data_IF_344862601913
#
_entry.id   IF_344862601913
#
_cell.length_a   1.000
_cell.length_b   1.000
_cell.length_c   1.000
_cell.angle_alpha   90.00
_cell.angle_beta   90.00
_cell.angle_gamma   90.00
#
_symmetry.space_group_name_H-M   'P 1'
#
loop_
_entity.id
_entity.type
_entity.pdbx_description
1 polymer ?
#
# COMPACT_ATOMS: atom_id res chain seq x y z
N UNK A 1 -22.25 23.55 2.12
CA UNK A 1 -22.24 23.94 0.31
C UNK A 1 -21.64 24.91 -0.41
N UNK A 2 -21.17 26.33 0.27
CA UNK A 2 -20.49 27.25 -0.39
C UNK A 2 -18.71 26.84 -0.78
N UNK A 3 -18.18 25.84 0.04
CA UNK A 3 -17.20 25.20 0.06
C UNK A 3 -16.97 24.11 -1.31
N UNK A 4 -18.02 23.21 -1.30
CA UNK A 4 -18.13 22.43 -2.62
C UNK A 4 -18.30 23.08 -4.23
N UNK A 5 -19.06 24.38 -4.37
CA UNK A 5 -19.25 25.18 -4.88
C UNK A 5 -17.93 25.98 -4.99
N UNK A 6 -17.05 26.96 -4.65
CA UNK A 6 -16.01 27.21 -4.65
C UNK A 6 -14.70 26.10 -5.21
N UNK A 7 -14.66 25.01 -4.53
CA UNK A 7 -13.57 24.45 -5.33
C UNK A 7 -14.19 23.46 -6.68
N UNK A 8 -15.30 23.40 -6.97
CA UNK A 8 -15.79 23.28 -8.37
C UNK A 8 -15.28 24.02 -9.46
N UNK A 9 -16.06 25.51 -9.00
CA UNK A 9 -15.43 26.91 -9.68
C UNK A 9 -13.93 27.52 -10.00
N UNK A 10 -13.29 26.53 -9.01
CA UNK A 10 -11.52 26.65 -8.97
C UNK A 10 -11.36 25.35 -10.24
N UNK A 11 -12.20 24.28 -10.20
CA UNK A 11 -11.11 23.34 -10.74
C UNK A 11 -11.95 23.34 -12.71
N UNK A 12 -13.33 23.35 -12.28
CA UNK A 12 -13.83 23.33 -13.82
C UNK A 12 -13.04 24.06 -14.79
N UNK A 13 -12.59 25.37 -14.63
CA UNK A 13 -11.96 25.81 -15.88
C UNK A 13 -10.53 25.05 -16.15
N UNK A 14 -10.12 24.69 -15.54
CA UNK A 14 -8.60 23.45 -15.63
C UNK A 14 -8.70 22.78 -16.26
N UNK A 15 -9.95 21.74 -15.83
CA UNK A 15 -10.56 20.42 -16.38
C UNK A 15 -10.29 20.11 -18.20
N UNK A 16 -10.52 20.82 -18.82
CA UNK A 16 -10.15 21.24 -20.18
C UNK A 16 -9.09 20.83 -20.51
N UNK A 17 -8.04 21.71 -19.91
CA UNK A 17 -6.76 21.76 -20.45
C UNK A 17 -5.62 20.91 -19.59
N UNK A 18 -6.12 19.87 -18.67
CA UNK A 18 -5.37 18.77 -18.43
C UNK A 18 -5.88 17.31 -19.21
N UNK A 19 -7.21 17.26 -20.00
CA UNK A 19 -7.23 16.68 -21.41
C UNK A 19 -6.57 17.22 -22.53
N UNK A 20 -6.20 18.21 -22.66
CA UNK A 20 -4.99 18.40 -23.65
C UNK A 20 -3.72 18.04 -24.19
N UNK A 21 -3.76 18.55 -25.34
CA UNK A 21 -2.09 18.00 -25.51
C UNK A 21 -0.61 18.00 -24.83
N UNK A 22 -0.23 17.56 -23.70
CA UNK A 22 0.63 17.63 -23.23
C UNK A 22 1.99 18.41 -23.26
N UNK A 23 2.83 19.30 -22.63
CA UNK A 23 3.80 19.92 -23.30
C UNK A 23 4.77 18.79 -23.34
N UNK A 24 5.35 17.42 -22.87
CA UNK A 24 5.83 16.51 -23.09
C UNK A 24 5.79 15.25 -23.17
N UNK A 25 5.17 14.35 -24.01
CA UNK A 25 5.00 13.34 -23.97
C UNK A 25 5.48 12.00 -23.13
N UNK A 26 7.04 12.43 -23.57
CA UNK A 26 8.16 11.45 -22.52
C UNK A 26 8.07 11.80 -21.16
N UNK A 27 7.56 12.87 -20.88
CA UNK A 27 7.96 13.11 -19.07
C UNK A 27 6.32 12.62 -18.66
N UNK A 28 5.13 12.54 -19.18
CA UNK A 28 4.11 12.40 -18.83
C UNK A 28 4.00 10.49 -18.96
N UNK A 29 4.69 9.81 -19.98
CA UNK A 29 4.61 8.37 -20.17
C UNK A 29 5.80 8.38 -18.89
N UNK A 30 7.05 8.71 -18.87
CA UNK A 30 7.95 8.42 -17.43
C UNK A 30 7.37 8.74 -16.41
N UNK A 31 6.77 10.00 -16.19
CA UNK A 31 5.71 9.75 -14.31
C UNK A 31 4.94 8.87 -14.29
N UNK A 32 3.92 8.49 -15.59
CA UNK A 32 3.13 7.29 -14.99
C UNK A 32 3.38 5.80 -15.18
N UNK A 33 4.67 5.27 -15.95
CA UNK A 33 5.73 3.94 -15.23
C UNK A 33 6.03 4.23 -13.75
N UNK A 34 7.06 5.38 -13.54
CA UNK A 34 7.73 5.71 -12.49
C UNK A 34 5.90 5.64 -11.29
N UNK A 35 5.69 6.24 -11.17
CA UNK A 35 3.49 6.24 -10.05
C UNK A 35 3.29 4.95 -10.10
N UNK A 36 3.58 4.27 -11.54
CA UNK A 36 2.55 2.97 -11.19
C UNK A 36 3.41 1.60 -10.57
N UNK A 37 4.91 1.48 -10.52
CA UNK A 37 5.80 0.82 -9.92
C UNK A 37 6.23 1.36 -8.33
N UNK A 38 6.45 2.92 -8.32
CA UNK A 38 6.03 3.12 -6.68
C UNK A 38 5.20 2.83 -5.52
N UNK A 39 3.73 2.41 -6.61
CA UNK A 39 2.77 2.21 -6.33
C UNK A 39 2.24 1.06 -6.08
N UNK A 40 2.73 0.02 -6.62
CA UNK A 40 2.68 -1.51 -6.88
C UNK A 40 2.82 -2.40 -5.56
N UNK A 41 3.81 -1.91 -5.09
CA UNK A 41 4.37 -2.78 -4.12
C UNK A 41 3.89 -2.65 -2.53
N UNK A 42 3.54 -1.05 -2.24
CA UNK A 42 2.60 -0.93 -1.36
C UNK A 42 1.33 -1.71 -1.54
N UNK A 43 0.31 -1.35 -2.70
CA UNK A 43 -0.65 -2.37 -3.28
C UNK A 43 -0.46 -3.52 -2.98
N UNK A 44 0.56 -4.23 -3.20
CA UNK A 44 0.25 -5.90 -2.86
C UNK A 44 0.59 -5.79 -1.68
N UNK A 45 1.51 -5.24 -0.79
CA UNK A 45 1.47 -5.87 -0.13
C UNK A 45 0.24 -5.67 1.18
N UNK A 46 -0.65 -4.15 1.13
CA UNK A 46 -2.09 -4.11 2.24
C UNK A 46 -2.80 -4.92 1.42
N UNK A 47 -2.82 -5.72 0.07
CA UNK A 47 -4.15 -6.62 -0.07
C UNK A 47 -3.81 -7.88 0.07
N UNK A 48 -2.53 -8.17 0.50
CA UNK A 48 -1.99 -9.64 1.03
C UNK A 48 -2.49 -9.27 2.47
N UNK A 49 -2.37 -8.53 3.10
CA UNK A 49 -2.52 -8.21 4.80
C UNK A 49 -3.87 -8.32 4.96
N UNK A 50 -4.13 -7.81 3.86
CA UNK A 50 -6.04 -7.97 4.19
C UNK A 50 -6.54 -9.82 4.06
N UNK A 51 -6.26 -10.11 2.77
CA UNK A 51 -6.60 -11.03 2.21
C UNK A 51 -5.86 -12.27 3.59
N UNK A 52 -5.02 -12.33 4.11
CA UNK A 52 -4.63 -12.55 5.52
C UNK A 52 -5.76 -12.73 6.82
N UNK A 53 -5.85 -10.87 7.06
CA UNK A 53 -6.89 -10.94 7.82
C UNK A 53 -7.81 -11.23 8.16
N UNK A 54 -8.38 -11.54 6.74
CA UNK A 54 -10.08 -11.48 6.50
C UNK A 54 -10.44 -13.10 5.81
N UNK A 55 -9.07 -14.01 6.09
CA UNK A 55 -9.29 -15.57 5.65
C UNK A 55 -9.59 -15.85 4.01
N UNK A 56 -9.64 -15.05 3.76
CA UNK A 56 -9.60 -14.89 2.01
C UNK A 56 -11.40 -14.17 1.52
N UNK A 57 -11.73 -13.86 2.20
CA UNK A 57 -13.06 -13.46 2.41
C UNK A 57 -12.99 -11.53 0.96
N UNK A 58 -11.69 -11.30 1.51
CA UNK A 58 -11.35 -9.64 0.66
C UNK A 58 -10.07 -10.55 0.06
N UNK A 59 -10.16 -11.08 -1.02
CA UNK A 59 -9.23 -11.58 -1.84
C UNK A 59 -8.06 -10.13 -2.52
N UNK A 60 -6.63 -11.04 -2.19
CA UNK A 60 -5.69 -10.16 -3.41
C UNK A 60 -6.12 -9.37 -4.00
N UNK A 61 -6.18 -9.71 -5.26
CA UNK A 61 -6.93 -9.92 -6.33
C UNK A 61 -8.09 -8.75 -6.56
N UNK A 62 -9.16 -9.05 -5.46
CA UNK A 62 -10.07 -8.07 -5.45
C UNK A 62 -9.93 -6.98 -4.98
N UNK A 63 -8.97 -7.04 -4.00
CA UNK A 63 -8.61 -5.70 -3.23
C UNK A 63 -7.98 -4.68 -4.38
N UNK A 64 -7.06 -5.34 -5.50
CA UNK A 64 -6.38 -4.60 -6.80
C UNK A 64 -6.79 -4.10 -7.25
N UNK A 65 -8.03 -4.74 -8.02
CA UNK A 65 -9.16 -4.35 -9.06
C UNK A 65 -9.96 -3.41 -8.67
N UNK A 66 -10.38 -3.11 -7.33
CA UNK A 66 -11.00 -2.16 -6.49
C UNK A 66 -9.97 -0.90 -6.71
N UNK A 67 -8.85 -1.41 -6.16
CA UNK A 67 -7.79 0.27 -5.86
C UNK A 67 -7.94 0.38 -7.74
N UNK A 68 -7.37 -0.42 -8.67
CA UNK A 68 -7.41 0.04 -10.00
C UNK A 68 -8.79 0.90 -10.85
N UNK A 69 -9.98 0.40 -10.47
CA UNK A 69 -11.56 1.10 -10.55
C UNK A 69 -11.23 2.10 -9.67
N UNK A 70 -10.95 2.36 -8.61
CA UNK A 70 -11.20 3.68 -7.85
C UNK A 70 -10.19 4.68 -8.15
N UNK A 71 -8.99 3.92 -8.86
CA UNK A 71 -7.78 5.34 -8.95
C UNK A 71 -8.44 5.72 -10.38
N UNK A 72 -9.07 4.92 -11.16
CA UNK A 72 -9.53 5.60 -12.81
C UNK A 72 -10.54 6.61 -12.18
N UNK A 73 -12.07 6.24 -11.59
CA UNK A 73 -12.73 7.07 -11.18
C UNK A 73 -12.25 8.76 -10.45
N UNK A 74 -11.22 8.44 -9.70
CA UNK A 74 -10.67 9.31 -8.95
C UNK A 74 -9.56 10.55 -9.74
N UNK A 75 -9.29 9.73 -11.24
CA UNK A 75 -8.41 10.71 -11.27
C UNK A 75 -9.20 11.01 -12.95
N UNK A 76 -10.44 10.97 -13.01
CA UNK A 76 -11.32 11.74 -13.71
C UNK A 76 -12.07 12.85 -12.87
N UNK A 77 -12.57 12.48 -11.63
CA UNK A 77 -13.72 13.51 -10.91
C UNK A 77 -13.39 14.20 -9.95
N UNK A 78 -11.85 13.89 -9.21
CA UNK A 78 -10.82 14.45 -8.50
C UNK A 78 -10.85 15.86 -8.90
N UNK A 79 -10.55 16.53 -7.44
CA UNK A 79 -10.34 18.36 -7.68
C UNK A 79 -8.71 18.36 -7.80
N UNK A 80 -8.07 17.22 -7.57
CA UNK A 80 -6.57 17.40 -7.59
C UNK A 80 -6.44 15.72 -7.87
N UNK A 81 -5.85 15.83 -9.11
CA UNK A 81 -5.95 14.57 -9.56
C UNK A 81 -3.94 13.94 -9.37
N UNK A 82 -3.54 14.96 -8.93
CA UNK A 82 -2.26 14.44 -8.94
C UNK A 82 -1.45 13.58 -7.81
N UNK A 83 -2.90 13.22 -6.72
CA UNK A 83 -3.19 12.83 -5.18
C UNK A 83 -3.20 10.99 -6.09
N UNK A 84 -2.21 10.24 -5.36
CA UNK A 84 -2.22 9.05 -5.88
C UNK A 84 -3.17 8.56 -4.59
N UNK A 85 -4.19 7.59 -4.71
CA UNK A 85 -5.10 6.93 -3.71
C UNK A 85 -4.41 5.61 -3.84
N UNK A 86 -4.49 4.88 -2.68
CA UNK A 86 -4.33 3.43 -2.66
C UNK A 86 -4.94 3.20 -1.43
N UNK A 87 -4.89 1.67 -0.99
CA UNK A 87 -4.94 0.87 0.37
C UNK A 87 -4.06 1.82 1.38
N UNK A 88 -4.06 1.98 2.40
CA UNK A 88 -3.20 2.42 3.40
C UNK A 88 -3.35 1.47 4.44
N UNK A 89 -2.08 1.28 5.34
CA UNK A 89 -2.35 0.11 6.44
C UNK A 89 -3.08 0.19 7.40
N UNK A 90 -3.51 1.53 8.21
CA UNK A 90 -4.63 2.12 9.41
C UNK A 90 -6.04 1.35 8.43
N UNK A 91 -6.17 1.54 6.68
CA UNK A 91 -7.49 1.13 6.67
C UNK A 91 -7.65 -0.79 6.42
N UNK A 92 -6.72 -1.02 5.84
CA UNK A 92 -5.93 -2.79 6.26
C UNK A 92 -6.02 -3.16 7.84
N UNK A 93 -5.94 -2.69 9.02
CA UNK A 93 -6.09 -3.10 10.18
C UNK A 93 -7.57 -2.71 10.52
N UNK A 94 -8.38 -1.79 10.07
CA UNK A 94 -9.54 -1.65 10.16
C UNK A 94 -10.24 -2.49 9.72
N UNK A 95 -10.34 -3.31 8.48
CA UNK A 95 -10.79 -4.16 7.65
C UNK A 95 -10.83 -5.43 8.48
N UNK A 96 -9.45 -5.95 8.66
CA UNK A 96 -9.17 -6.93 9.54
C UNK A 96 -9.75 -7.05 11.04
N UNK A 97 -9.65 -6.12 11.24
CA UNK A 97 -10.47 -5.59 12.85
C UNK A 97 -11.85 -6.12 12.74
N UNK A 98 -12.36 -5.45 11.83
CA UNK A 98 -13.95 -5.66 11.44
C UNK A 98 -14.47 -6.77 11.34
N UNK A 99 -13.63 -7.66 10.43
CA UNK A 99 -13.54 -9.12 10.29
C UNK A 99 -13.81 -10.09 11.74
N UNK A 100 -12.27 -9.65 12.50
CA UNK A 100 -12.63 -10.14 13.95
C UNK A 100 -13.61 -9.88 14.79
N UNK A 101 -14.10 -8.76 14.90
CA UNK A 101 -15.87 -8.42 15.27
C UNK A 101 -16.65 -9.36 15.13
N UNK A 102 -16.85 -9.53 13.62
CA UNK A 102 -17.89 -10.40 12.99
C UNK A 102 -17.97 -12.09 13.06
N UNK A 103 -16.47 -12.54 13.34
CA UNK A 103 -16.36 -13.61 13.96
C UNK A 103 -16.86 -13.43 15.54
N UNK A 104 -16.92 -12.49 16.25
CA UNK A 104 -16.62 -12.68 17.98
C UNK A 104 -18.53 -12.30 18.17
N UNK A 105 -19.16 -12.09 17.22
CA UNK A 105 -20.82 -11.70 17.16
C UNK A 105 -21.36 -12.58 16.43
N UNK A 106 -20.39 -13.65 15.79
CA UNK A 106 -21.56 -14.60 14.89
C UNK A 106 -22.31 -14.10 13.73
N UNK A 107 -21.31 -12.83 13.09
CA UNK A 107 -22.59 -12.22 12.16
C UNK A 107 -21.80 -12.74 10.62
N UNK A 108 -22.36 -12.40 9.64
CA UNK A 108 -21.86 -12.62 8.15
C UNK A 108 -21.21 -11.26 7.78
N UNK A 109 -19.83 -11.32 7.40
CA UNK A 109 -18.73 -10.42 7.32
C UNK A 109 -19.83 -9.50 6.38
N UNK A 110 -19.71 -9.96 5.18
CA UNK A 110 -20.05 -8.97 3.55
C UNK A 110 -21.40 -8.21 4.45
N UNK A 111 -22.56 -8.04 4.99
CA UNK A 111 -23.26 -7.74 4.97
C UNK A 111 -23.24 -6.77 6.34
N UNK A 112 -22.11 -6.93 7.49
CA UNK A 112 -21.32 -6.25 8.40
C UNK A 112 -20.67 -4.75 7.69
N UNK A 113 -19.81 -5.48 6.45
CA UNK A 113 -18.99 -4.27 5.90
C UNK A 113 -20.21 -3.37 5.32
N UNK A 114 -21.51 -3.95 4.53
CA UNK A 114 -21.98 -2.95 3.69
C UNK A 114 -22.60 -1.79 4.48
N UNK A 115 -22.88 -2.00 5.96
CA UNK A 115 -22.85 -1.18 7.01
C UNK A 115 -21.68 0.07 7.25
N UNK A 116 -20.94 -0.78 7.22
CA UNK A 116 -19.58 0.03 7.84
C UNK A 116 -19.64 0.89 6.30
N UNK A 117 -19.32 0.87 5.38
CA UNK A 117 -19.27 1.41 4.42
C UNK A 117 -20.25 2.51 4.29
N UNK A 118 -21.25 2.12 4.22
CA UNK A 118 -22.61 2.83 4.22
C UNK A 118 -22.74 4.19 4.82
N UNK A 119 -22.46 3.58 6.33
CA UNK A 119 -22.00 4.77 7.36
C UNK A 119 -20.87 5.80 7.33
N UNK A 120 -20.31 5.13 6.91
CA UNK A 120 -18.65 6.01 6.72
C UNK A 120 -18.81 6.87 5.46
N UNK A 121 -19.74 6.41 4.11
CA UNK A 121 -20.26 7.30 3.07
C UNK A 121 -21.00 8.27 3.11
N UNK A 122 -22.31 7.92 4.36
CA UNK A 122 -23.28 9.09 4.91
C UNK A 122 -22.11 10.14 5.85
N UNK A 123 -21.14 9.60 6.33
CA UNK A 123 -20.36 10.53 7.10
C UNK A 123 -19.45 11.50 6.33
N UNK A 124 -19.16 10.89 4.91
CA UNK A 124 -18.31 11.54 3.98
C UNK A 124 -19.05 12.76 4.12
N UNK A 125 -20.24 12.42 2.86
CA UNK A 125 -21.62 13.49 2.12
C UNK A 125 -21.60 14.60 3.64
N UNK A 126 -22.02 13.80 4.74
CA UNK A 126 -22.22 15.25 5.85
C UNK A 126 -20.70 16.37 6.00
N UNK A 127 -20.11 15.96 6.13
CA UNK A 127 -18.82 16.16 6.70
C UNK A 127 -18.48 17.44 5.20
N UNK A 128 -19.02 16.85 4.37
CA UNK A 128 -18.67 17.78 3.23
C UNK A 128 -19.78 18.86 2.80
N UNK A 129 -20.75 18.59 3.38
CA UNK A 129 -21.88 19.38 3.29
C UNK A 129 -21.49 20.71 4.73
N UNK A 130 -21.49 20.24 5.34
CA UNK A 130 -21.44 21.45 6.75
C UNK A 130 -19.73 21.77 6.90
N UNK A 131 -19.03 21.56 5.79
CA UNK A 131 -17.64 22.15 5.21
C UNK A 131 -16.22 21.97 6.60
N UNK A 132 -16.77 20.77 7.52
CA UNK A 132 -15.16 20.54 8.27
C UNK A 132 -13.97 20.37 7.67
N UNK A 133 -14.18 20.54 6.15
CA UNK A 133 -12.73 20.34 5.35
C UNK A 133 -11.88 22.15 6.06
N UNK A 134 -12.89 22.77 6.15
CA UNK A 134 -12.09 24.35 6.79
C UNK A 134 -11.26 24.03 8.16
N UNK A 135 -11.49 22.79 9.03
CA UNK A 135 -10.54 22.34 10.19
C UNK A 135 -9.70 22.22 9.80
N UNK A 136 -8.84 21.84 8.69
CA UNK A 136 -7.55 21.29 7.77
C UNK A 136 -6.65 22.32 8.12
N UNK A 137 -7.09 23.13 8.09
CA UNK A 137 -5.93 24.83 8.18
C UNK A 137 -5.49 24.58 9.98
N UNK A 138 -6.09 23.71 11.14
CA UNK A 138 -5.28 23.77 12.02
C UNK A 138 -4.85 22.88 12.45
N UNK A 139 -4.49 21.57 11.02
CA UNK A 139 -3.54 20.44 11.08
C UNK A 139 -2.23 21.17 11.17
N UNK A 140 -1.29 21.68 11.87
CA UNK A 140 -0.13 21.96 12.07
C UNK A 140 0.79 20.80 11.38
N UNK A 141 2.46 21.38 10.55
CA UNK A 141 3.52 19.85 10.37
C UNK A 141 3.83 19.35 11.78
N UNK A 142 3.88 19.46 12.57
CA UNK A 142 4.03 18.91 13.84
C UNK A 142 2.77 17.54 13.99
N UNK A 143 1.90 18.07 14.62
CA UNK A 143 0.55 17.43 14.00
C UNK A 143 1.02 16.44 13.02
N UNK A 144 0.95 16.58 12.09
CA UNK A 144 1.44 15.59 10.96
C UNK A 144 2.76 14.59 10.93
N UNK A 145 3.85 15.23 11.56
CA UNK A 145 4.73 14.78 11.67
C UNK A 145 4.74 13.59 12.34
N UNK A 146 3.74 14.03 13.67
CA UNK A 146 4.11 12.97 14.42
C UNK A 146 2.91 11.61 14.20
N UNK A 147 1.60 11.70 13.10
CA UNK A 147 1.05 11.15 12.85
C UNK A 147 2.28 10.02 11.85
N UNK A 148 2.54 10.51 10.92
CA UNK A 148 3.87 9.94 10.15
C UNK A 148 4.56 8.91 10.96
N UNK A 149 4.70 9.07 12.01
CA UNK A 149 5.84 9.09 13.06
C UNK A 149 5.25 7.32 13.28
N UNK A 150 3.87 7.77 14.14
CA UNK A 150 2.47 6.62 14.30
C UNK A 150 2.50 5.80 13.43
N UNK A 151 2.38 5.96 12.30
CA UNK A 151 1.98 5.23 10.77
C UNK A 151 3.35 4.61 11.18
N UNK A 152 4.86 5.18 10.97
CA UNK A 152 5.94 3.87 10.26
C UNK A 152 6.21 3.54 11.73
N UNK A 153 5.89 3.45 13.26
CA UNK A 153 6.68 2.61 13.88
C UNK A 153 5.20 1.48 13.93
N UNK A 154 4.23 1.71 13.45
CA UNK A 154 3.27 0.76 13.67
C UNK A 154 4.02 -0.11 12.29
N UNK A 155 3.99 0.41 11.39
CA UNK A 155 4.55 -0.65 10.23
C UNK A 155 5.57 -1.59 10.31
N UNK A 156 7.09 -0.77 11.22
CA UNK A 156 7.76 -1.56 11.90
C UNK A 156 6.98 -2.94 12.57
N UNK A 157 6.49 -2.43 13.71
CA UNK A 157 6.30 -3.50 14.76
C UNK A 157 5.73 -4.80 13.96
N UNK A 158 4.47 -4.33 12.65
CA UNK A 158 3.76 -5.43 12.26
C UNK A 158 4.61 -5.94 11.12
N UNK A 159 5.96 -5.37 11.19
CA UNK A 159 6.88 -6.19 9.74
C UNK A 159 7.69 -7.07 10.68
N UNK A 160 8.39 -6.74 11.94
CA UNK A 160 8.88 -7.32 12.15
C UNK A 160 8.32 -8.61 13.05
N UNK A 161 6.63 -8.56 13.86
CA UNK A 161 5.76 -9.28 14.25
C UNK A 161 5.56 -10.54 13.07
N UNK A 162 5.46 -10.30 11.68
CA UNK A 162 5.48 -11.00 10.82
C UNK A 162 6.78 -12.13 10.05
N UNK A 163 7.96 -11.55 10.46
CA UNK A 163 8.99 -12.22 10.73
C UNK A 163 9.49 -12.89 11.52
N UNK A 164 8.55 -12.72 12.79
CA UNK A 164 9.21 -13.13 13.95
C UNK A 164 8.30 -14.50 14.38
N UNK A 165 6.98 -14.18 14.09
CA UNK A 165 5.66 -15.00 14.53
C UNK A 165 6.20 -16.30 14.25
N UNK A 166 6.27 -16.50 12.54
CA UNK A 166 6.01 -18.12 12.21
C UNK A 166 7.70 -18.78 12.78
N UNK A 167 8.26 -17.93 12.88
CA UNK A 167 9.36 -19.15 14.04
C UNK A 167 9.12 -19.62 15.43
N UNK A 168 8.24 -18.54 16.01
CA UNK A 168 7.61 -19.03 17.49
C UNK A 168 6.97 -20.01 17.23
N UNK A 169 5.61 -19.27 16.69
CA UNK A 169 4.69 -20.51 16.86
C UNK A 169 4.44 -21.65 15.80
N UNK A 170 5.69 -21.42 14.98
CA UNK A 170 5.34 -22.60 13.41
C UNK A 170 6.48 -23.73 13.99
N UNK A 171 6.67 -24.08 15.41
CA UNK A 171 7.61 -24.82 15.78
C UNK A 171 7.05 -26.27 15.22
N UNK A 172 6.90 -26.96 13.79
CA UNK A 172 6.03 -28.11 13.40
C UNK A 172 7.51 -29.06 14.16
N UNK A 173 6.96 -30.14 14.10
CA UNK A 173 8.17 -31.45 14.84
C UNK A 173 9.20 -32.21 13.80
N UNK A 174 8.64 -31.16 12.66
CA UNK A 174 9.79 -31.87 11.58
C UNK A 174 10.66 -30.69 11.14
N UNK A 175 11.91 -31.57 11.07
CA UNK A 175 13.05 -30.89 10.52
C UNK A 175 13.09 -30.23 9.43
N UNK A 176 12.08 -30.10 8.30
CA UNK A 176 11.90 -29.50 6.96
C UNK A 176 11.24 -27.94 7.58
N UNK A 177 10.71 -28.26 8.15
CA UNK A 177 9.29 -26.78 8.39
C UNK A 177 10.23 -26.13 9.34
N UNK A 178 11.54 -25.88 10.00
CA UNK A 178 12.20 -25.61 10.69
C UNK A 178 12.92 -24.86 9.54
N UNK A 179 13.96 -25.53 8.88
CA UNK A 179 14.38 -24.85 7.72
C UNK A 179 13.94 -23.97 6.65
N UNK A 180 12.68 -24.28 6.66
CA UNK A 180 11.80 -23.14 5.95
C UNK A 180 11.70 -21.80 6.33
N UNK A 181 11.45 -21.88 7.90
CA UNK A 181 11.12 -20.88 8.21
C UNK A 181 12.20 -19.70 8.60
N UNK A 182 13.61 -20.44 8.94
CA UNK A 182 14.86 -19.52 9.14
C UNK A 182 15.35 -19.12 7.54
N UNK A 183 14.87 -19.48 6.91
CA UNK A 183 15.18 -19.20 4.95
C UNK A 183 14.63 -18.08 4.89
N UNK A 184 12.75 -17.97 4.99
CA UNK A 184 12.22 -16.95 5.04
C UNK A 184 12.61 -15.91 5.72
N UNK A 185 13.13 -16.10 6.66
CA UNK A 185 13.79 -14.62 7.37
C UNK A 185 15.24 -14.12 7.17
N UNK A 186 16.42 -15.45 6.72
CA UNK A 186 17.12 -14.64 5.59
C UNK A 186 16.77 -13.98 4.64
N UNK A 187 15.87 -14.55 4.09
CA UNK A 187 15.01 -14.14 2.69
C UNK A 187 14.46 -12.49 2.62
N UNK A 188 14.06 -12.78 3.84
CA UNK A 188 13.53 -11.02 4.03
C UNK A 188 14.52 -9.84 4.71
N UNK A 189 15.88 -10.58 5.70
CA UNK A 189 16.76 -9.88 6.13
C UNK A 189 17.69 -9.24 4.97
N UNK A 190 18.15 -10.18 4.25
CA UNK A 190 18.41 -9.85 2.94
C UNK A 190 17.72 -8.75 1.67
N UNK A 191 16.47 -9.05 1.47
CA UNK A 191 15.77 -8.25 0.68
C UNK A 191 16.02 -6.66 1.31
N UNK A 192 15.48 -6.66 2.74
CA UNK A 192 15.52 -5.74 3.63
C UNK A 192 16.99 -4.45 3.56
N UNK A 193 18.00 -5.55 3.70
CA UNK A 193 19.29 -4.84 3.50
C UNK A 193 19.71 -4.48 2.10
N UNK A 194 19.14 -5.34 1.05
CA UNK A 194 19.83 -4.84 -0.39
C UNK A 194 18.81 -3.19 -0.62
N UNK A 195 17.46 -3.52 -0.20
CA UNK A 195 16.45 -1.90 0.21
C UNK A 195 17.22 -1.05 0.15
N UNK A 196 17.69 -1.37 1.96
CA UNK A 196 18.40 -0.22 2.32
C UNK A 196 19.83 0.24 1.89
N UNK A 197 20.58 -0.73 1.38
CA UNK A 197 22.09 -0.53 0.17
C UNK A 197 21.24 0.59 -1.10
N UNK A 198 20.47 0.01 -1.67
CA UNK A 198 19.75 0.86 -2.94
C UNK A 198 19.50 2.27 -2.37
N UNK A 199 18.50 2.60 -1.69
CA UNK A 199 18.42 3.79 -1.20
C UNK A 199 19.43 4.69 -1.05
N UNK A 200 20.32 3.97 -0.76
CA UNK A 200 21.96 5.19 -0.86
C UNK A 200 22.43 5.04 -1.62
N UNK A 201 22.11 4.50 -3.24
CA UNK A 201 22.90 4.12 -4.50
C UNK A 201 22.68 5.48 -5.13
N UNK A 202 22.62 6.91 -4.32
CA UNK A 202 22.58 8.27 -5.17
C UNK A 202 23.78 8.64 -4.51
N UNK A 203 24.53 8.38 -3.18
CA UNK A 203 25.78 9.04 -2.71
C UNK A 203 26.68 8.10 -3.62
N UNK A 204 26.88 6.87 -3.82
CA UNK A 204 27.72 5.82 -4.60
C UNK A 204 28.84 6.73 -5.59
N UNK A 205 30.30 6.62 -5.10
CA UNK A 205 31.16 7.08 -6.31
C UNK A 205 30.58 6.21 -7.73
N UNK A 206 30.31 5.15 -7.31
CA UNK A 206 30.24 3.96 -8.86
C UNK A 206 29.47 4.16 -9.40
N UNK A 207 28.73 4.29 -10.91
CA UNK A 207 27.83 4.50 -11.59
C UNK A 207 27.50 5.85 -12.38
N UNK A 208 27.23 6.25 -13.42
CA UNK A 208 26.39 7.51 -13.51
C UNK A 208 25.54 7.58 -13.07
N UNK A 209 25.43 9.57 -12.83
CA UNK A 209 24.03 10.14 -12.47
C UNK A 209 22.60 9.27 -12.53
N UNK A 210 22.52 8.78 -13.95
CA UNK A 210 21.11 8.37 -14.65
C UNK A 210 20.54 6.67 -13.79
N UNK A 211 21.97 6.19 -14.00
CA UNK A 211 21.88 4.78 -13.16
C UNK A 211 21.91 4.86 -11.62
N UNK A 212 22.11 5.62 -10.94
CA UNK A 212 22.21 6.14 -9.22
C UNK A 212 20.57 6.34 -8.89
N UNK A 213 20.32 7.37 -9.67
CA UNK A 213 18.64 7.44 -9.24
C UNK A 213 17.89 6.76 -10.18
N UNK A 214 17.92 6.01 -11.18
CA UNK A 214 17.22 5.11 -11.07
C UNK A 214 17.06 3.73 -10.37
N UNK A 215 18.16 3.28 -9.53
CA UNK A 215 18.34 2.59 -9.10
C UNK A 215 17.78 3.19 -6.98
N UNK A 216 18.01 4.38 -6.94
CA UNK A 216 17.18 4.93 -5.24
C UNK A 216 15.72 4.78 -5.83
N UNK A 217 15.24 5.41 -6.91
CA UNK A 217 13.93 5.17 -7.26
C UNK A 217 13.03 4.04 -7.23
N UNK A 218 14.09 2.83 -7.66
CA UNK A 218 13.26 1.90 -7.84
C UNK A 218 13.43 1.05 -7.06
N UNK A 219 14.54 1.15 -5.42
CA UNK A 219 14.75 0.43 -4.84
C UNK A 219 14.04 -0.84 -4.53
N UNK A 220 12.92 0.09 -3.83
CA UNK A 220 11.83 -1.38 -3.60
C UNK A 220 11.39 -2.78 -4.34
N UNK A 221 11.02 -1.90 -5.54
CA UNK A 221 11.10 -3.03 -6.64
C UNK A 221 11.65 -4.13 -6.87
N UNK A 222 13.36 -3.58 -7.14
CA UNK A 222 14.35 -3.71 -7.30
C UNK A 222 15.16 -4.94 -6.19
N UNK A 223 14.79 -5.05 -4.75
CA UNK A 223 14.56 -5.52 -3.86
C UNK A 223 13.88 -6.78 -3.50
N UNK A 224 12.74 -6.37 -4.09
CA UNK A 224 11.44 -7.34 -3.87
C UNK A 224 11.87 -8.38 -4.75
N UNK A 225 12.16 -8.01 -6.11
CA UNK A 225 12.38 -8.91 -7.45
C UNK A 225 13.62 -9.92 -7.07
N UNK A 226 14.95 -9.36 -6.44
CA UNK A 226 15.94 -9.70 -6.35
C UNK A 226 15.43 -10.95 -5.37
N UNK A 227 15.18 -10.59 -3.98
CA UNK A 227 14.43 -11.60 -2.95
C UNK A 227 13.64 -12.61 -3.41
N UNK A 228 12.69 -12.26 -4.18
CA UNK A 228 11.96 -13.67 -5.33
C UNK A 228 13.13 -14.39 -6.12
N UNK A 229 13.80 -13.95 -6.42
CA UNK A 229 14.54 -14.55 -7.47
C UNK A 229 15.98 -15.98 -6.47
N UNK A 230 16.04 -14.77 -5.28
CA UNK A 230 16.86 -15.58 -4.40
C UNK A 230 16.08 -17.01 -3.70
N UNK A 231 14.64 -16.35 -3.84
CA UNK A 231 13.62 -17.95 -3.08
C UNK A 231 13.21 -19.04 -4.23
N UNK A 232 13.67 -19.05 -5.31
CA UNK A 232 13.64 -19.69 -6.82
C UNK A 232 14.87 -20.53 -6.60
N UNK A 233 15.66 -20.14 -5.50
CA UNK A 233 16.86 -21.01 -5.86
C UNK A 233 16.82 -22.32 -5.43
N UNK A 234 17.45 -23.63 -6.23
CA UNK A 234 17.19 -24.78 -5.91
C UNK A 234 17.65 -25.06 -4.33
N UNK A 235 17.36 -25.31 -3.31
CA UNK A 235 17.87 -25.27 -2.06
C UNK A 235 17.33 -24.64 -1.00
N UNK A 236 16.38 -23.80 -1.23
CA UNK A 236 15.86 -22.96 -0.17
C UNK A 236 13.67 -23.43 -1.18
N UNK A 237 13.96 -24.38 -1.49
CA UNK A 237 12.16 -24.55 -1.91
C UNK A 237 11.18 -24.18 -0.36
N UNK A 238 10.88 -23.32 -0.62
CA UNK A 238 9.63 -23.27 0.30
C UNK A 238 8.21 -23.72 -0.35
N UNK A 239 8.40 -25.05 -0.12
CA UNK A 239 6.82 -25.44 -0.81
C UNK A 239 5.77 -25.18 -1.75
N UNK A 240 6.66 -25.80 -2.77
CA UNK A 240 5.38 -25.85 -3.78
C UNK A 240 5.20 -27.52 -3.53
N UNK A 241 4.63 -28.20 -2.65
CA UNK A 241 4.10 -29.64 -2.02
C UNK A 241 2.80 -29.31 -1.42
N UNK A 242 1.68 -29.19 -1.51
CA UNK A 242 0.19 -29.24 -0.81
C UNK A 242 -0.16 -27.56 -0.75
N UNK A 243 -1.41 -27.15 -1.54
CA UNK A 243 -2.70 -28.03 -1.88
C UNK A 243 -3.37 -26.83 -3.08
N UNK A 244 -4.33 -27.33 -3.88
CA UNK A 244 -4.61 -26.77 -5.05
C UNK A 244 -5.79 -26.29 -4.42
#
# INVERSE_FOLDING_TARGET
MKGIRRDLRARAPLYKDDWSRPRSIYTVVNATFFAFIVQLIPALIFAELMDRQTEGKLATAEALLSTAIMGIIYAVLAGQPLVIVGITGPVALLLGTSYSLTETFNVEYFPFLFWICFWAGLMHILTAVVGLVSLVWKVTPFTTQIFELFVAVSFIYTSIRDLIEPLYLGQGDTRSDRSAQYASLLIGLITFYVAWTLHFAETWVVFTRQVRTLLSNYNTLLAVVFGTALSYLPGIDLAKDGTG
#
